data_IF_744508890333
#
_entry.id   IF_744508890333
#
_cell.length_a   1.000
_cell.length_b   1.000
_cell.length_c   1.000
_cell.angle_alpha   90.00
_cell.angle_beta   90.00
_cell.angle_gamma   90.00
#
_symmetry.space_group_name_H-M   'P 1'
#
loop_
_entity.id
_entity.type
_entity.pdbx_description
1 polymer ?
#
# COMPACT_ATOMS: atom_id res chain seq x y z
N UNK A 1 -36.76 -4.27 -5.88
CA UNK A 1 -35.18 -3.50 -5.96
C UNK A 1 -34.17 -4.69 -7.02
N UNK A 2 -33.76 -4.61 -7.72
CA UNK A 2 -32.54 -4.98 -8.05
C UNK A 2 -31.14 -4.91 -7.78
N UNK A 3 -30.84 -6.23 -6.73
CA UNK A 3 -29.77 -5.98 -6.41
C UNK A 3 -28.86 -5.91 -7.51
N UNK A 4 -28.03 -4.27 -7.71
CA UNK A 4 -26.62 -4.23 -8.37
C UNK A 4 -25.88 -5.22 -8.46
N UNK A 5 -25.27 -5.84 -9.18
CA UNK A 5 -24.24 -6.69 -8.89
C UNK A 5 -23.53 -5.96 -8.71
N UNK A 6 -22.79 -5.53 -7.66
CA UNK A 6 -21.62 -4.74 -7.39
C UNK A 6 -20.16 -5.88 -7.42
N UNK A 7 -19.70 -5.70 -8.29
CA UNK A 7 -18.24 -6.83 -8.21
C UNK A 7 -17.33 -5.49 -7.78
N UNK A 8 -16.09 -6.37 -6.95
CA UNK A 8 -15.13 -5.88 -6.31
C UNK A 8 -13.69 -6.23 -6.72
N UNK A 9 -13.15 -5.54 -7.42
CA UNK A 9 -11.38 -6.08 -8.04
C UNK A 9 -10.56 -5.54 -6.72
N UNK A 10 -9.46 -6.08 -6.70
CA UNK A 10 -8.43 -5.92 -5.85
C UNK A 10 -7.15 -5.49 -6.78
N UNK A 11 -7.10 -4.57 -6.61
CA UNK A 11 -5.52 -4.34 -7.48
C UNK A 11 -4.39 -4.19 -6.51
N UNK A 12 -3.39 -4.77 -7.12
CA UNK A 12 -1.51 -4.66 -6.84
C UNK A 12 -0.82 -3.84 -7.94
N UNK A 13 -0.37 -2.41 -7.14
CA UNK A 13 0.50 -1.67 -7.81
C UNK A 13 1.58 -1.56 -7.48
N UNK A 14 2.92 -0.53 -8.57
CA UNK A 14 3.60 -0.19 -7.38
C UNK A 14 4.10 1.50 -7.55
N UNK A 15 4.21 2.11 -6.62
CA UNK A 15 4.84 3.49 -6.56
C UNK A 15 6.08 3.81 -6.92
N UNK A 16 6.44 4.32 -8.35
CA UNK A 16 7.60 4.76 -8.28
C UNK A 16 8.41 5.76 -8.00
N UNK A 17 9.18 6.16 -8.34
CA UNK A 17 10.47 7.41 -8.08
C UNK A 17 9.90 8.85 -8.36
N UNK A 18 9.14 8.87 -9.79
CA UNK A 18 8.74 9.83 -10.27
C UNK A 18 7.65 10.26 -9.71
N UNK A 19 6.99 9.78 -8.42
CA UNK A 19 5.82 10.32 -7.88
C UNK A 19 5.69 10.08 -6.13
N UNK A 20 7.23 9.63 -5.84
CA UNK A 20 7.12 9.50 -4.72
C UNK A 20 6.98 10.55 -3.28
N UNK A 21 7.19 11.72 -3.98
CA UNK A 21 6.62 12.38 -3.43
C UNK A 21 5.40 13.50 -3.09
N UNK A 22 4.32 12.52 -4.35
CA UNK A 22 2.96 13.15 -4.06
C UNK A 22 2.35 12.74 -2.10
N UNK A 23 1.12 13.21 -2.07
CA UNK A 23 0.88 12.63 -0.89
C UNK A 23 -0.60 11.66 -0.97
N UNK A 24 -1.20 10.79 0.06
CA UNK A 24 -1.75 9.83 -0.04
C UNK A 24 -3.24 10.63 -1.32
N UNK A 25 -3.98 11.88 -0.40
CA UNK A 25 -4.81 12.08 -1.15
C UNK A 25 -4.69 12.56 -2.67
N UNK A 26 -3.43 12.80 -2.82
CA UNK A 26 -2.91 13.30 -4.68
C UNK A 26 -2.96 11.85 -5.30
N UNK A 27 -2.33 11.01 -4.78
CA UNK A 27 -2.57 9.65 -5.03
C UNK A 27 -3.80 8.94 -5.28
N UNK A 28 -5.19 9.28 -4.32
CA UNK A 28 -6.04 8.61 -4.46
C UNK A 28 -6.71 9.60 -5.81
N UNK A 29 -6.45 10.62 -5.74
CA UNK A 29 -6.49 11.54 -7.41
C UNK A 29 -6.25 11.06 -8.48
N UNK A 30 -5.20 10.73 -8.45
CA UNK A 30 -4.41 10.21 -9.16
C UNK A 30 -5.15 8.92 -9.99
N UNK A 31 -5.84 7.85 -9.34
CA UNK A 31 -6.09 6.96 -9.44
C UNK A 31 -7.82 7.05 -10.12
N UNK A 32 -8.13 7.83 -9.37
CA UNK A 32 -9.69 8.24 -9.70
C UNK A 32 -9.90 8.96 -11.33
N UNK A 33 -8.78 9.66 -11.46
CA UNK A 33 -8.59 10.19 -12.69
C UNK A 33 -8.23 9.17 -14.09
N UNK A 34 -7.29 8.54 -13.22
CA UNK A 34 -7.12 7.21 -14.20
C UNK A 34 -7.91 6.16 -15.13
N UNK A 35 -8.72 5.70 -13.50
CA UNK A 35 -9.93 5.06 -13.50
C UNK A 35 -11.25 5.58 -14.42
N UNK A 36 -11.31 6.99 -14.16
CA UNK A 36 -12.40 7.81 -15.04
C UNK A 36 -12.00 7.77 -16.52
N UNK A 37 -10.71 7.79 -17.19
CA UNK A 37 -9.93 8.06 -18.42
C UNK A 37 -10.28 6.74 -18.86
N UNK A 38 -10.29 5.94 -18.23
CA UNK A 38 -10.39 4.46 -18.77
C UNK A 38 -11.87 3.89 -18.69
N UNK A 39 -12.65 5.02 -18.64
CA UNK A 39 -14.14 4.54 -18.85
C UNK A 39 -14.50 3.47 -17.62
N UNK A 40 -14.23 3.20 -16.55
CA UNK A 40 -14.04 2.44 -15.98
C UNK A 40 -15.68 2.02 -15.31
N UNK A 41 -16.70 1.69 -15.22
CA UNK A 41 -17.95 1.43 -14.09
C UNK A 41 -17.70 1.73 -12.39
N UNK A 42 -17.02 2.54 -12.32
CA UNK A 42 -17.26 2.62 -10.80
C UNK A 42 -18.62 2.54 -10.25
N UNK A 43 -18.29 1.76 -9.40
CA UNK A 43 -19.59 2.25 -7.82
C UNK A 43 -18.91 3.53 -7.05
N UNK A 44 -20.37 4.50 -7.03
CA UNK A 44 -20.40 5.61 -5.91
C UNK A 44 -21.01 5.34 -5.19
N UNK A 45 -20.47 6.23 -3.52
CA UNK A 45 -21.41 6.40 -2.52
C UNK A 45 -22.47 6.62 -2.79
N UNK A 46 -23.21 6.70 -1.56
CA UNK A 46 -24.36 7.23 -1.49
C UNK A 46 -24.73 8.69 -0.84
N UNK A 47 -25.06 9.64 -1.30
CA UNK A 47 -25.29 10.67 -0.38
C UNK A 47 -25.51 11.98 -1.56
N UNK A 48 -24.89 13.19 -0.89
CA UNK A 48 -24.78 14.43 -1.17
C UNK A 48 -23.52 15.03 -2.12
N UNK A 49 -22.68 14.10 -1.75
CA UNK A 49 -21.25 14.36 -2.62
C UNK A 49 -20.79 12.64 -3.02
N UNK A 50 -21.38 12.22 -3.59
CA UNK A 50 -21.45 10.56 -4.38
C UNK A 50 -19.34 10.88 -5.21
N UNK A 51 -18.69 10.08 -3.72
CA UNK A 51 -17.26 9.81 -4.16
C UNK A 51 -17.37 7.91 -4.76
N UNK A 52 -16.08 8.25 -5.79
CA UNK A 52 -15.84 6.37 -6.23
C UNK A 52 -15.55 5.78 -5.13
N UNK A 53 -16.02 4.17 -4.88
CA UNK A 53 -15.87 3.69 -4.13
C UNK A 53 -14.46 2.50 -4.34
N UNK A 54 -13.03 3.68 -3.66
CA UNK A 54 -11.81 3.07 -3.83
C UNK A 54 -11.35 2.78 -2.08
N UNK A 55 -10.94 2.41 -1.86
CA UNK A 55 -10.08 1.59 -0.50
C UNK A 55 -8.47 1.17 -0.99
N UNK A 56 -7.77 2.11 -0.16
CA UNK A 56 -6.47 1.91 -0.37
C UNK A 56 -5.68 1.28 1.29
N UNK A 57 -5.31 -0.24 1.41
CA UNK A 57 -4.70 -0.78 1.99
C UNK A 57 -4.37 -0.21 3.38
N UNK A 58 -3.27 0.32 2.87
CA UNK A 58 -2.61 1.63 3.91
C UNK A 58 -2.14 2.71 3.12
N UNK A 59 -2.02 4.27 3.95
CA UNK A 59 -1.41 5.29 3.44
C UNK A 59 0.21 5.12 3.33
N UNK A 60 0.77 5.61 2.27
CA UNK A 60 2.32 5.00 2.35
C UNK A 60 2.53 6.80 2.13
N UNK A 61 3.41 6.88 3.04
CA UNK A 61 4.38 8.02 3.30
C UNK A 61 4.53 8.98 2.15
N UNK A 62 4.84 10.29 1.83
CA UNK A 62 5.42 11.07 1.20
C UNK A 62 6.70 10.94 1.28
N UNK A 63 7.71 10.55 0.28
CA UNK A 63 8.86 10.62 -0.11
C UNK A 63 9.20 9.22 -0.34
N UNK A 64 8.26 8.00 0.28
CA UNK A 64 7.96 6.86 -0.18
C UNK A 64 7.81 5.75 -1.60
N UNK A 65 8.68 5.04 -2.13
CA UNK A 65 8.19 4.24 -3.10
C UNK A 65 7.75 3.35 -2.56
N UNK A 66 7.03 2.51 -3.38
CA UNK A 66 6.49 1.06 -3.36
C UNK A 66 6.80 -0.03 -4.38
N UNK A 67 6.69 -1.29 -4.29
CA UNK A 67 6.70 -2.19 -5.01
C UNK A 67 5.13 -3.35 -4.88
N UNK A 68 4.34 -3.06 -4.01
CA UNK A 68 3.06 -3.92 -3.95
C UNK A 68 1.81 -2.85 -2.88
N UNK A 69 1.78 -1.54 -3.73
CA UNK A 69 0.60 -1.25 -3.11
C UNK A 69 -0.90 -2.03 -3.27
N UNK A 70 -1.79 -1.75 -2.48
CA UNK A 70 -2.84 -2.95 -2.71
C UNK A 70 -4.27 -1.85 -2.18
N UNK A 71 -4.98 -1.84 -3.58
CA UNK A 71 -6.33 -1.08 -3.27
C UNK A 71 -7.49 -1.98 -4.10
N UNK A 72 -8.91 -1.80 -3.49
CA UNK A 72 -10.58 -2.50 -3.69
C UNK A 72 -10.54 -1.14 -4.51
N UNK A 73 -11.27 -1.56 -5.43
CA UNK A 73 -12.23 -0.49 -6.22
C UNK A 73 -13.85 -1.37 -6.60
N UNK A 74 -14.70 -0.67 -6.20
CA UNK A 74 -15.97 -1.14 -6.48
C UNK A 74 -17.08 -0.99 -7.94
N UNK A 75 -16.85 -1.53 -8.33
CA UNK A 75 -17.76 -1.34 -9.71
C UNK A 75 -19.41 -1.92 -9.40
N UNK A 76 -20.10 -0.86 -10.72
CA UNK A 76 -21.33 -1.17 -10.74
C UNK A 76 -21.54 -2.66 -11.58
N UNK A 77 -20.65 -2.72 -12.67
CA UNK A 77 -21.37 -3.84 -13.57
C UNK A 77 -19.93 -4.74 -13.63
N UNK A 78 -20.25 -6.00 -13.52
CA UNK A 78 -18.78 -7.15 -13.62
C UNK A 78 -17.55 -6.51 -15.38
N UNK A 79 -16.90 -6.86 -14.66
CA UNK A 79 -15.90 -6.80 -15.94
C UNK A 79 -15.07 -7.94 -15.32
N UNK A 80 -14.36 -8.40 -16.67
CA UNK A 80 -13.32 -9.37 -16.45
C UNK A 80 -12.09 -8.96 -15.85
N UNK A 81 -11.02 -9.27 -14.65
CA UNK A 81 -9.78 -8.73 -14.39
C UNK A 81 -8.68 -7.94 -15.73
N UNK A 82 -8.85 -9.23 -16.90
CA UNK A 82 -8.28 -8.88 -17.64
C UNK A 82 -8.51 -8.10 -18.73
N UNK A 83 -9.89 -8.02 -18.79
CA UNK A 83 -10.62 -6.40 -19.41
C UNK A 83 -10.36 -5.37 -18.81
N UNK A 84 -10.24 -5.51 -17.84
CA UNK A 84 -10.23 -4.21 -16.44
C UNK A 84 -8.54 -3.72 -16.90
N UNK A 85 -7.62 -4.80 -16.22
CA UNK A 85 -6.35 -4.21 -16.65
C UNK A 85 -5.70 -4.01 -18.00
N UNK A 86 -5.96 -4.32 -19.21
CA UNK A 86 -5.88 -4.19 -20.61
C UNK A 86 -6.47 -2.55 -20.94
N UNK A 87 -7.46 -2.08 -20.17
CA UNK A 87 -8.38 -0.72 -20.45
C UNK A 87 -7.51 0.11 -19.61
N UNK A 88 -6.85 -0.33 -18.82
CA UNK A 88 -6.51 0.59 -17.46
C UNK A 88 -4.65 1.16 -17.78
N UNK A 89 -4.29 0.26 -18.37
CA UNK A 89 -2.81 0.22 -18.39
C UNK A 89 -2.26 1.14 -19.48
N UNK A 90 -2.91 1.74 -20.97
CA UNK A 90 -2.59 2.80 -21.48
C UNK A 90 -2.81 4.15 -20.62
N UNK A 91 -3.73 4.34 -19.75
CA UNK A 91 -4.05 5.72 -18.86
C UNK A 91 -3.02 5.54 -17.10
N UNK A 92 -2.29 4.82 -17.09
CA UNK A 92 -1.29 4.86 -16.06
C UNK A 92 -0.49 6.33 -15.95
N UNK A 93 -0.20 7.46 -14.99
CA UNK A 93 0.49 8.38 -15.07
C UNK A 93 2.25 7.16 -15.39
N UNK A 94 3.08 7.94 -15.53
CA UNK A 94 4.67 7.40 -15.40
C UNK A 94 4.86 7.36 -13.46
N UNK A 95 5.35 6.53 -13.38
CA UNK A 95 5.29 6.09 -11.88
C UNK A 95 4.58 4.92 -11.19
N UNK A 96 3.46 4.91 -11.74
CA UNK A 96 2.72 3.78 -11.57
C UNK A 96 2.56 2.87 -12.59
N UNK A 97 2.83 1.91 -11.58
CA UNK A 97 2.78 0.38 -12.66
C UNK A 97 1.30 -0.95 -12.04
N UNK A 98 0.97 -1.45 -12.47
CA UNK A 98 -0.18 -1.99 -12.44
C UNK A 98 0.47 -3.44 -12.69
N UNK A 99 0.41 -4.38 -11.07
CA UNK A 99 1.17 -5.59 -10.96
C UNK A 99 0.26 -6.46 -11.24
N UNK A 100 -0.94 -6.45 -10.28
CA UNK A 100 -2.04 -7.71 -10.51
C UNK A 100 -3.73 -7.05 -10.36
N UNK A 101 -4.62 -8.00 -11.21
CA UNK A 101 -6.00 -7.57 -10.87
C UNK A 101 -6.77 -8.51 -10.75
N UNK A 102 -7.45 -8.81 -9.60
CA UNK A 102 -8.11 -10.03 -9.06
C UNK A 102 -9.72 -9.83 -8.79
N UNK A 103 -10.40 -10.66 -8.90
CA UNK A 103 -12.10 -10.46 -8.11
C UNK A 103 -11.62 -10.95 -6.94
N UNK A 104 -12.24 -10.19 -5.84
CA UNK A 104 -11.96 -10.02 -4.04
C UNK A 104 -14.04 -10.36 -4.21
N UNK A 105 -14.13 -11.25 -3.09
CA UNK A 105 -14.98 -11.23 -2.49
C UNK A 105 -16.02 -9.87 -1.62
N UNK A 106 -17.27 -9.34 -2.73
CA UNK A 106 -17.72 -8.56 -1.91
C UNK A 106 -18.21 -8.29 -0.77
N UNK A 107 -18.66 -9.41 -0.23
CA UNK A 107 -18.74 -9.47 1.35
C UNK A 107 -17.18 -9.53 2.19
N UNK A 108 -16.03 -9.09 1.86
CA UNK A 108 -15.26 -9.60 2.46
C UNK A 108 -14.41 -8.10 3.51
N UNK A 109 -14.12 -7.99 4.28
CA UNK A 109 -14.02 -6.82 5.40
C UNK A 109 -13.27 -6.36 4.96
N UNK A 110 -13.14 -4.72 5.41
CA UNK A 110 -12.67 -3.79 5.05
C UNK A 110 -10.73 -3.85 4.24
N UNK A 111 -10.31 -3.52 3.39
CA UNK A 111 -9.04 -3.88 3.04
C UNK A 111 -7.93 -3.50 4.43
N UNK A 112 -8.60 -2.19 4.63
CA UNK A 112 -7.54 -2.10 6.07
C UNK A 112 -7.28 -2.77 7.48
N UNK A 113 -8.63 -3.47 7.44
CA UNK A 113 -8.65 -4.52 8.98
C UNK A 113 -8.12 -5.79 8.36
N UNK A 114 -7.51 -6.13 7.30
CA UNK A 114 -6.83 -7.13 6.42
C UNK A 114 -5.57 -7.18 6.40
N UNK A 115 -5.11 -5.57 6.45
CA UNK A 115 -3.89 -5.27 6.40
C UNK A 115 -2.87 -6.01 8.21
N UNK A 116 -1.71 -7.16 8.17
CA UNK A 116 -1.27 -7.51 9.31
C UNK A 116 0.53 -7.00 9.09
N UNK A 117 0.89 -6.73 8.43
CA UNK A 117 1.98 -6.18 8.15
C UNK A 117 2.73 -5.83 6.89
N UNK A 118 3.61 -4.91 6.79
CA UNK A 118 4.03 -4.60 5.97
C UNK A 118 5.46 -4.47 5.43
N UNK A 119 6.11 -5.22 4.75
CA UNK A 119 7.55 -5.17 4.51
C UNK A 119 8.13 -3.75 3.81
N UNK A 120 9.34 -3.25 5.00
CA UNK A 120 10.35 -2.22 4.35
C UNK A 120 11.50 -1.89 3.69
N UNK A 121 12.00 -1.67 2.67
CA UNK A 121 13.44 -1.60 2.59
C UNK A 121 13.85 -0.58 3.17
N UNK A 122 14.66 -0.44 3.96
CA UNK A 122 15.30 0.82 3.97
C UNK A 122 16.41 1.09 3.79
N UNK A 123 17.29 2.04 3.52
CA UNK A 123 18.92 2.13 2.83
C UNK A 123 19.43 3.22 3.94
N UNK A 124 20.56 2.98 4.39
CA UNK A 124 21.16 4.04 5.32
C UNK A 124 22.65 4.58 5.19
N UNK A 125 23.23 5.39 5.26
CA UNK A 125 24.82 5.44 5.46
C UNK A 125 25.29 4.92 7.01
N UNK A 126 26.16 4.24 6.37
CA UNK A 126 26.94 3.22 7.29
C UNK A 126 28.30 3.28 7.54
N UNK A 127 29.05 4.13 8.38
CA UNK A 127 30.42 4.57 8.28
C UNK A 127 31.43 3.10 8.96
N UNK A 128 30.83 2.44 9.84
CA UNK A 128 31.09 1.29 10.70
C UNK A 128 31.43 -0.15 9.71
N UNK A 129 31.78 -1.05 10.76
CA UNK A 129 31.88 -2.56 9.86
C UNK A 129 30.81 -2.95 9.44
N UNK A 130 30.57 -4.35 8.36
CA UNK A 130 29.48 -4.93 8.80
C UNK A 130 29.19 -5.76 10.05
N UNK A 131 29.70 -6.40 10.92
CA UNK A 131 29.67 -6.91 12.01
C UNK A 131 29.31 -5.69 13.00
N UNK A 132 29.54 -4.32 13.25
CA UNK A 132 28.87 -4.12 14.00
C UNK A 132 27.26 -3.46 13.83
N UNK A 133 26.62 -3.30 12.79
CA UNK A 133 26.09 -3.42 12.12
C UNK A 133 25.11 -3.93 12.37
N UNK A 134 25.65 -5.82 12.20
CA UNK A 134 24.93 -7.56 12.66
C UNK A 134 24.65 -6.82 13.95
N UNK A 135 25.83 -6.79 15.15
CA UNK A 135 25.53 -7.00 16.32
C UNK A 135 24.79 -5.70 16.77
N UNK A 136 24.26 -4.39 16.19
CA UNK A 136 23.09 -3.62 16.61
C UNK A 136 21.87 -4.25 16.42
N UNK A 137 21.84 -5.35 15.30
CA UNK A 137 20.67 -5.64 14.60
C UNK A 137 19.88 -6.90 15.79
N UNK A 138 21.40 -7.73 16.04
CA UNK A 138 20.85 -8.57 17.14
C UNK A 138 20.34 -7.78 18.83
N UNK A 139 21.17 -6.66 18.91
CA UNK A 139 20.96 -6.20 20.06
C UNK A 139 19.55 -5.81 20.43
N UNK A 140 19.31 -5.40 18.96
CA UNK A 140 17.85 -4.85 18.65
C UNK A 140 16.93 -6.24 18.60
N UNK A 141 16.63 -7.07 18.13
CA UNK A 141 15.80 -8.32 18.37
C UNK A 141 15.73 -8.77 19.15
N UNK A 142 16.78 -8.86 20.49
CA UNK A 142 17.09 -9.48 21.46
C UNK A 142 15.83 -8.04 22.54
N UNK A 143 16.31 -7.04 22.45
CA UNK A 143 15.00 -6.27 23.06
C UNK A 143 13.94 -6.58 23.66
N UNK A 144 13.79 -6.17 24.77
CA UNK A 144 12.65 -6.65 25.49
C UNK A 144 11.72 -5.54 24.63
N UNK A 145 11.93 -4.51 24.80
CA UNK A 145 11.24 -3.31 24.90
C UNK A 145 11.99 -1.99 24.28
N UNK A 146 11.55 -1.39 22.99
CA UNK A 146 12.23 -0.35 22.28
C UNK A 146 10.84 1.18 22.95
N UNK A 147 11.31 1.23 23.72
CA UNK A 147 10.36 2.64 23.81
C UNK A 147 10.80 4.05 23.20
N UNK A 148 10.08 4.43 22.51
CA UNK A 148 9.88 5.64 21.83
C UNK A 148 8.87 6.74 21.94
N UNK A 149 8.96 8.04 21.46
CA UNK A 149 7.98 9.13 21.83
C UNK A 149 7.73 9.28 20.58
N UNK A 150 6.18 9.54 19.93
CA UNK A 150 5.84 10.42 19.61
C UNK A 150 4.12 11.04 19.26
N UNK A 151 4.46 12.09 19.16
CA UNK A 151 3.78 13.48 19.37
C UNK A 151 3.55 13.78 21.12
N UNK A 152 4.22 13.01 22.14
CA UNK A 152 4.19 13.50 23.35
C UNK A 152 3.48 11.93 24.13
N UNK A 153 3.40 10.88 23.06
CA UNK A 153 3.16 9.91 23.71
C UNK A 153 4.28 8.71 23.64
N UNK A 154 4.40 8.13 24.74
CA UNK A 154 5.15 7.01 24.55
C UNK A 154 4.64 5.41 24.39
N UNK A 155 5.54 4.94 23.26
CA UNK A 155 4.88 3.51 22.69
C UNK A 155 6.02 2.54 23.27
N UNK A 156 5.82 1.25 22.35
CA UNK A 156 6.81 0.57 22.74
C UNK A 156 7.08 -0.36 20.89
N UNK A 157 8.14 0.12 20.74
CA UNK A 157 8.50 -0.34 18.97
C UNK A 157 8.41 -1.90 18.65
N UNK A 158 9.29 -2.84 19.94
CA UNK A 158 9.86 -3.92 19.57
C UNK A 158 8.77 -4.60 19.03
N UNK A 159 6.88 -4.38 19.84
CA UNK A 159 6.02 -5.52 19.43
C UNK A 159 5.60 -5.52 18.11
N UNK A 160 6.05 -4.40 17.32
CA UNK A 160 6.24 -4.13 15.50
C UNK A 160 6.48 -4.39 15.11
N UNK A 161 8.12 -4.73 15.26
CA UNK A 161 9.20 -5.22 14.29
C UNK A 161 9.04 -6.95 14.37
N UNK A 162 8.82 -7.87 13.25
CA UNK A 162 8.49 -8.80 13.12
C UNK A 162 10.03 -9.68 12.86
N UNK A 163 10.61 -9.34 11.51
CA UNK A 163 11.68 -10.09 11.27
C UNK A 163 12.53 -8.89 10.50
N UNK A 164 13.73 -7.95 11.29
CA UNK A 164 14.85 -7.53 10.40
C UNK A 164 15.68 -8.57 9.79
N UNK A 165 15.55 -8.60 8.20
CA UNK A 165 16.81 -9.30 7.59
C UNK A 165 17.88 -7.87 6.99
N UNK A 166 18.85 -8.78 7.03
CA UNK A 166 20.36 -7.71 6.49
C UNK A 166 20.38 -8.24 5.02
N UNK A 167 21.10 -7.62 4.34
CA UNK A 167 21.17 -7.99 3.12
C UNK A 167 22.46 -7.26 2.79
N UNK A 168 23.45 -8.04 2.09
CA UNK A 168 24.60 -7.81 1.68
C UNK A 168 25.45 -6.28 1.15
N UNK A 169 23.92 -5.36 0.30
CA UNK A 169 24.05 -4.06 0.62
C UNK A 169 23.76 -3.35 1.30
N UNK A 170 23.74 -3.48 2.88
CA UNK A 170 23.14 -2.51 3.62
C UNK A 170 21.65 -1.73 3.39
N UNK A 171 20.88 -2.92 2.70
CA UNK A 171 19.62 -2.48 2.67
C UNK A 171 18.91 -3.37 3.93
N UNK A 172 17.76 -2.79 4.63
CA UNK A 172 17.47 -3.35 5.69
C UNK A 172 15.67 -3.74 5.03
N UNK A 173 14.97 -4.64 5.19
CA UNK A 173 13.88 -4.93 5.24
C UNK A 173 13.01 -4.27 6.76
N UNK A 174 12.34 -3.65 6.88
CA UNK A 174 11.47 -3.70 7.92
C UNK A 174 9.95 -3.89 7.96
N UNK A 175 9.64 -5.09 8.91
CA UNK A 175 8.44 -5.37 8.68
C UNK A 175 7.51 -4.61 9.83
N UNK A 176 6.95 -3.95 9.31
CA UNK A 176 6.08 -3.30 10.73
C UNK A 176 4.28 -4.08 10.57
N UNK A 177 4.30 -5.00 11.84
CA UNK A 177 2.27 -4.68 11.98
C UNK A 177 1.69 -3.83 12.23
N UNK A 178 0.55 -3.72 11.87
CA UNK A 178 -0.07 -2.42 11.79
C UNK A 178 -1.31 -2.88 12.63
#
# INVERSE_FOLDING_TARGET
MESTIQQRLRITFAKGEEIKYISHLDLVRVWERTLRRARVPLAYSRGFNPRPQIAFAAPLPVGFTSRGEVMDVVLERRISPYKFAKGLMPHLPPGLELLSVEEAYPKLPSLQSQVRSAEYRVTVAWDGSREEMEGKLQELLSAEELLRQRRGKDYDLRPLIEDPVSYTHLTLPTIYSV
#
